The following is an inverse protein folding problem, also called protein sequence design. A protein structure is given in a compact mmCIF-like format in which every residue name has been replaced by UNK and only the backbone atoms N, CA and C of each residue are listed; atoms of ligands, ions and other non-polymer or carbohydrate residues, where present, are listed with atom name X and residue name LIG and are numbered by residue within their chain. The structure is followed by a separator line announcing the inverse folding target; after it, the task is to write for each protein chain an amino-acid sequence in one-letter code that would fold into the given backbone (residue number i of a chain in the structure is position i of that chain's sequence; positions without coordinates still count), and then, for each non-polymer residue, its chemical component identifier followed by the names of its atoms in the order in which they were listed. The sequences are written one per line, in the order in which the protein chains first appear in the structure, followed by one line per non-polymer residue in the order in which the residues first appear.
data_IF_211053919980
#
_entry.id   IF_211053919980
#
_cell.length_a   1.000
_cell.length_b   1.000
_cell.length_c   1.000
_cell.angle_alpha   90.00
_cell.angle_beta   90.00
_cell.angle_gamma   90.00
#
_symmetry.space_group_name_H-M   'P 1'
#
loop_
_entity.id
_entity.type
_entity.pdbx_description
1 polymer ?
#
# COMPACT_ATOMS: atom_id res chain seq x y z
N UNK A 1 -14.13 14.69 54.40
CA UNK A 1 -14.73 15.61 54.74
C UNK A 1 -14.13 16.67 53.66
N UNK A 2 -14.82 17.71 52.91
CA UNK A 2 -14.99 18.73 52.21
C UNK A 2 -13.53 19.24 52.59
N UNK A 3 -12.65 19.98 50.97
CA UNK A 3 -13.24 20.80 49.75
C UNK A 3 -12.60 20.94 49.03
N UNK A 4 -12.81 21.68 47.79
CA UNK A 4 -12.88 21.61 46.63
C UNK A 4 -12.17 23.33 46.89
N UNK A 5 -11.23 24.14 46.05
CA UNK A 5 -11.49 25.23 45.48
C UNK A 5 -10.44 25.42 44.46
N UNK A 6 -11.00 25.55 43.55
CA UNK A 6 -11.37 27.42 42.38
C UNK A 6 -10.88 28.60 43.19
N UNK A 7 -10.42 29.06 41.41
CA UNK A 7 -9.90 30.23 41.24
C UNK A 7 -10.25 30.55 39.89
N UNK A 8 -10.74 30.89 39.33
CA UNK A 8 -11.09 31.30 38.09
C UNK A 8 -10.45 32.64 37.24
N UNK A 9 -10.01 33.29 36.23
CA UNK A 9 -10.11 34.89 35.84
C UNK A 9 -9.24 35.12 35.09
N UNK A 10 -9.47 35.07 33.71
CA UNK A 10 -8.52 36.07 32.82
C UNK A 10 -8.41 37.57 32.41
N UNK A 11 -8.02 38.25 31.95
CA UNK A 11 -9.01 39.57 31.43
C UNK A 11 -9.44 39.04 29.65
N UNK A 12 -10.72 39.62 29.61
CA UNK A 12 -11.19 40.11 28.60
C UNK A 12 -10.85 42.31 28.77
N UNK A 13 -10.26 42.47 27.28
CA UNK A 13 -10.81 44.08 27.34
C UNK A 13 -11.65 43.86 25.83
N UNK A 14 -12.23 44.31 25.60
CA UNK A 14 -12.70 45.23 24.61
C UNK A 14 -13.56 46.49 25.13
N UNK A 15 -13.06 47.55 24.26
CA UNK A 15 -14.04 48.88 24.56
C UNK A 15 -13.69 49.81 23.17
N UNK A 16 -15.05 50.38 23.10
CA UNK A 16 -15.50 51.13 21.86
C UNK A 16 -15.09 52.48 21.66
N UNK A 17 -15.01 53.12 20.65
CA UNK A 17 -15.51 54.26 20.65
C UNK A 17 -14.84 55.38 20.34
N UNK A 18 -14.83 56.34 18.64
CA UNK A 18 -14.65 57.42 18.20
C UNK A 18 -14.52 58.81 18.77
N UNK A 19 -13.84 59.47 16.81
CA UNK A 19 -14.18 60.42 17.50
C UNK A 19 -12.71 61.48 16.30
N UNK A 20 -12.75 61.72 15.35
CA UNK A 20 -12.67 62.86 14.60
C UNK A 20 -10.92 63.76 15.00
N UNK A 21 -10.05 64.23 13.77
CA UNK A 21 -10.21 65.12 12.82
C UNK A 21 -8.45 65.04 11.94
N UNK A 22 -9.18 65.77 10.86
CA UNK A 22 -8.13 65.95 9.80
C UNK A 22 -7.77 67.37 9.84
N UNK A 23 -6.39 68.21 9.75
CA UNK A 23 -5.56 67.76 7.99
C UNK A 23 -4.38 68.00 7.84
N UNK A 24 -4.13 67.46 6.55
CA UNK A 24 -3.04 68.05 5.52
C UNK A 24 -1.74 67.98 5.92
N UNK A 25 -0.51 67.65 4.57
CA UNK A 25 -0.94 67.69 3.53
C UNK A 25 0.07 67.34 2.66
N UNK A 26 0.87 66.65 1.13
CA UNK A 26 1.62 66.36 0.62
C UNK A 26 1.78 65.24 -0.09
N UNK A 27 2.13 65.01 -1.14
CA UNK A 27 1.83 65.18 -2.78
C UNK A 27 2.32 64.37 -3.56
N UNK A 28 1.45 64.12 -4.63
CA UNK A 28 1.93 63.32 -6.10
C UNK A 28 0.86 63.14 -6.73
N UNK A 29 -0.12 63.55 -7.73
CA UNK A 29 -0.94 63.51 -8.92
C UNK A 29 -0.56 62.68 -9.80
N UNK A 30 -1.33 61.56 -10.09
CA UNK A 30 -1.45 61.09 -11.72
C UNK A 30 -2.61 60.67 -11.50
N UNK A 31 -3.38 60.51 -13.52
CA UNK A 31 -4.55 60.77 -13.21
C UNK A 31 -5.10 59.20 -13.67
N UNK A 32 -6.18 58.80 -13.16
CA UNK A 32 -6.94 57.71 -13.00
C UNK A 32 -7.90 57.95 -14.16
N UNK A 33 -7.75 57.48 -15.18
CA UNK A 33 -9.00 57.01 -16.00
C UNK A 33 -9.96 56.10 -15.78
N UNK A 34 -11.07 56.51 -16.08
CA UNK A 34 -12.39 54.92 -15.18
C UNK A 34 -12.25 54.24 -16.71
N UNK A 35 -12.81 53.15 -16.19
CA UNK A 35 -12.98 51.88 -16.48
C UNK A 35 -14.79 52.42 -17.43
N UNK A 36 -14.73 51.55 -18.59
CA UNK A 36 -16.23 52.04 -18.52
C UNK A 36 -17.05 51.50 -18.55
N UNK A 37 -18.22 52.40 -18.62
CA UNK A 37 -19.65 51.79 -17.45
C UNK A 37 -20.68 50.88 -18.76
N UNK A 38 -20.48 49.38 -18.30
CA UNK A 38 -21.28 48.81 -18.95
C UNK A 38 -23.08 48.51 -18.31
N UNK A 39 -24.01 48.52 -19.78
CA UNK A 39 -25.02 48.90 -19.32
C UNK A 39 -25.64 47.28 -19.26
N UNK A 40 -26.88 47.19 -18.61
CA UNK A 40 -27.09 45.48 -17.98
C UNK A 40 -27.59 45.43 -19.32
N UNK A 41 -26.88 44.19 -19.92
CA UNK A 41 -27.85 43.60 -21.27
C UNK A 41 -28.85 42.17 -20.58
N UNK A 42 -29.58 42.05 -21.70
CA UNK A 42 -30.96 40.97 -20.56
C UNK A 42 -30.56 39.78 -21.20
N UNK A 43 -31.07 38.76 -20.03
CA UNK A 43 -30.32 37.52 -20.00
C UNK A 43 -30.59 36.76 -21.20
N UNK A 44 -29.37 35.98 -21.35
CA UNK A 44 -29.55 35.10 -22.67
C UNK A 44 -29.53 33.67 -22.23
N UNK A 45 -30.36 32.84 -23.19
CA UNK A 45 -31.05 31.08 -22.41
C UNK A 45 -30.26 30.40 -22.22
N UNK A 46 -29.90 29.77 -21.33
CA UNK A 46 -29.06 28.25 -21.32
C UNK A 46 -28.95 27.42 -22.99
N UNK A 47 -27.13 27.18 -22.83
CA UNK A 47 -27.28 26.26 -24.16
C UNK A 47 -27.98 25.12 -23.96
N UNK A 48 -28.51 25.13 -25.27
CA UNK A 48 -28.70 22.88 -25.26
C UNK A 48 -28.07 22.57 -25.61
N UNK A 49 -27.69 21.33 -24.79
CA UNK A 49 -27.39 20.12 -23.98
C UNK A 49 -27.10 19.47 -25.29
N UNK A 50 -25.82 19.20 -25.97
CA UNK A 50 -26.15 18.52 -27.39
C UNK A 50 -25.83 17.27 -26.87
N UNK A 51 -26.58 16.17 -26.93
CA UNK A 51 -26.78 14.90 -26.11
C UNK A 51 -25.45 14.24 -27.68
N UNK A 52 -24.39 13.73 -26.57
CA UNK A 52 -23.28 13.23 -27.32
C UNK A 52 -23.57 11.91 -26.57
N UNK A 53 -24.01 11.26 -27.85
CA UNK A 53 -24.44 9.52 -27.65
C UNK A 53 -23.42 8.56 -27.14
N UNK A 54 -23.84 8.09 -25.66
CA UNK A 54 -23.81 7.32 -24.81
C UNK A 54 -24.00 5.95 -26.09
N UNK A 55 -22.66 5.31 -26.15
CA UNK A 55 -22.55 4.35 -27.13
C UNK A 55 -22.67 2.97 -26.26
N UNK A 56 -23.40 2.40 -25.97
CA UNK A 56 -24.38 1.32 -25.02
C UNK A 56 -23.46 0.15 -24.76
N UNK A 57 -22.73 0.03 -23.76
CA UNK A 57 -22.02 -1.32 -23.22
C UNK A 57 -22.78 -2.19 -24.00
N UNK A 58 -21.80 -3.60 -24.71
CA UNK A 58 -22.76 -4.37 -24.63
C UNK A 58 -23.10 -5.52 -23.12
N UNK A 59 -24.22 -5.42 -23.02
CA UNK A 59 -24.57 -6.72 -22.24
C UNK A 59 -23.54 -7.89 -22.19
N UNK A 60 -23.23 -7.94 -21.31
CA UNK A 60 -22.36 -9.33 -21.65
C UNK A 60 -23.95 -10.51 -20.74
N UNK A 61 -24.32 -11.26 -21.61
CA UNK A 61 -25.26 -12.17 -20.67
C UNK A 61 -24.47 -13.45 -19.90
N UNK A 62 -24.76 -13.13 -18.85
CA UNK A 62 -24.12 -13.94 -17.68
C UNK A 62 -24.86 -15.16 -17.99
N UNK A 63 -24.15 -16.33 -17.90
CA UNK A 63 -24.70 -17.97 -18.34
C UNK A 63 -25.45 -17.75 -17.07
N UNK A 64 -27.06 -17.63 -17.06
CA UNK A 64 -27.87 -18.55 -15.77
C UNK A 64 -27.21 -19.40 -15.64
N UNK A 65 -27.40 -19.95 -14.54
CA UNK A 65 -26.91 -21.38 -14.16
C UNK A 65 -28.57 -21.34 -13.70
N UNK A 66 -28.84 -21.84 -14.73
CA UNK A 66 -30.05 -23.20 -14.73
C UNK A 66 -29.92 -24.24 -13.20
N UNK A 67 -30.70 -24.20 -12.35
CA UNK A 67 -30.58 -24.95 -11.27
C UNK A 67 -32.02 -25.30 -10.68
N UNK A 68 -32.65 -25.95 -12.00
CA UNK A 68 -33.90 -26.62 -11.89
C UNK A 68 -33.33 -28.12 -11.40
N UNK A 69 -33.77 -28.27 -10.38
CA UNK A 69 -34.42 -28.90 -9.55
C UNK A 69 -34.38 -31.07 -9.94
N UNK A 70 -33.16 -31.70 -8.68
CA UNK A 70 -33.64 -33.17 -8.43
C UNK A 70 -33.20 -32.97 -7.36
N UNK A 71 -33.85 -32.52 -6.27
CA UNK A 71 -33.99 -33.39 -4.96
C UNK A 71 -34.20 -34.68 -4.81
N UNK A 72 -33.05 -35.61 -4.50
CA UNK A 72 -33.54 -37.23 -4.31
C UNK A 72 -34.19 -37.06 -3.02
N UNK A 73 -35.56 -37.87 -3.09
CA UNK A 73 -36.10 -38.16 -1.65
C UNK A 73 -35.57 -39.41 -0.62
N UNK A 74 -35.40 -39.18 0.38
CA UNK A 74 -35.28 -39.84 1.48
C UNK A 74 -35.72 -40.53 1.84
N UNK A 75 -35.99 -41.56 1.24
CA UNK A 75 -36.96 -42.92 2.08
C UNK A 75 -37.22 -44.22 1.15
N UNK A 76 -36.20 -45.13 0.99
CA UNK A 76 -37.03 -46.47 1.02
C UNK A 76 -35.68 -47.11 1.19
N UNK A 77 -35.99 -48.24 2.20
CA UNK A 77 -35.23 -49.50 2.63
C UNK A 77 -34.81 -50.54 1.61
N UNK A 78 -33.50 -50.87 2.43
CA UNK A 78 -33.04 -52.41 2.00
C UNK A 78 -31.58 -52.51 0.97
N UNK A 79 -30.76 -53.29 1.41
CA UNK A 79 -30.33 -54.43 2.87
C UNK A 79 -28.76 -54.60 2.52
N UNK A 80 -28.66 -54.61 4.09
CA UNK A 80 -26.81 -54.57 4.41
C UNK A 80 -26.34 -55.42 4.02
N UNK A 81 -25.09 -55.27 4.00
CA UNK A 81 -23.94 -56.59 4.74
C UNK A 81 -22.80 -55.91 4.99
N UNK A 82 -22.55 -56.05 6.63
CA UNK A 82 -21.66 -56.60 7.15
C UNK A 82 -20.79 -55.38 7.53
N UNK A 83 -20.30 -55.32 8.94
CA UNK A 83 -19.65 -53.80 9.35
C UNK A 83 -18.39 -55.51 10.06
N UNK A 84 -16.65 -54.78 10.22
CA UNK A 84 -15.62 -55.06 11.00
C UNK A 84 -15.16 -54.89 10.13
N UNK A 85 -14.23 -53.06 10.81
CA UNK A 85 -13.21 -52.78 10.53
C UNK A 85 -13.20 -51.30 11.14
N UNK A 86 -13.31 -51.10 12.52
CA UNK A 86 -12.99 -49.78 13.17
C UNK A 86 -12.02 -50.76 14.20
N UNK A 87 -10.55 -50.59 13.96
CA UNK A 87 -9.69 -51.45 14.81
C UNK A 87 -8.42 -51.29 14.12
N UNK A 88 -7.29 -50.52 14.68
CA UNK A 88 -6.23 -50.58 14.17
C UNK A 88 -5.43 -49.60 12.98
N UNK A 89 -5.49 -48.41 13.27
CA UNK A 89 -3.93 -47.50 13.20
C UNK A 89 -4.10 -46.32 13.47
N UNK A 90 -3.81 -46.68 14.69
CA UNK A 90 -2.66 -46.22 15.99
C UNK A 90 -1.78 -44.74 15.29
N UNK A 91 -1.61 -44.17 16.17
CA UNK A 91 -0.29 -42.80 16.14
C UNK A 91 0.44 -43.35 15.05
N UNK A 92 0.48 -41.85 14.49
CA UNK A 92 1.78 -41.50 14.31
C UNK A 92 1.81 -40.29 14.33
N UNK A 93 2.12 -39.74 15.66
CA UNK A 93 2.64 -38.33 15.84
C UNK A 93 3.10 -37.47 14.70
N UNK A 94 2.81 -36.58 13.65
CA UNK A 94 3.75 -35.60 13.12
C UNK A 94 4.81 -34.52 14.13
N UNK A 95 6.01 -35.53 13.92
CA UNK A 95 6.40 -34.72 14.40
C UNK A 95 7.11 -33.86 13.59
N UNK A 96 6.69 -32.64 13.80
CA UNK A 96 6.92 -31.66 13.20
C UNK A 96 8.90 -31.45 12.99
N UNK A 97 9.12 -31.44 11.84
CA UNK A 97 10.35 -31.17 11.68
C UNK A 97 10.80 -29.53 11.95
N UNK A 98 11.19 -29.19 13.11
CA UNK A 98 11.75 -28.25 13.50
C UNK A 98 13.35 -28.59 12.71
N UNK A 99 13.31 -27.64 11.66
CA UNK A 99 14.76 -27.59 11.32
C UNK A 99 15.62 -26.42 12.50
N UNK A 100 16.75 -26.69 12.88
CA UNK A 100 17.07 -25.33 13.59
C UNK A 100 17.37 -24.76 12.29
N UNK A 101 17.12 -23.16 12.48
CA UNK A 101 17.82 -21.89 11.58
C UNK A 101 18.70 -21.86 12.17
N UNK A 102 20.07 -22.43 11.62
CA UNK A 102 21.43 -22.53 12.00
C UNK A 102 21.35 -20.91 11.82
N UNK A 103 21.92 -20.59 12.98
CA UNK A 103 22.08 -18.94 13.35
C UNK A 103 24.04 -18.92 13.33
N UNK A 104 24.31 -20.06 12.73
CA UNK A 104 25.88 -20.08 12.55
C UNK A 104 26.34 -20.13 11.31
N UNK A 105 25.31 -19.42 9.80
CA UNK A 105 26.02 -19.08 8.64
C UNK A 105 25.93 -17.56 8.86
N UNK A 106 26.58 -16.91 9.90
CA UNK A 106 27.48 -15.56 9.51
C UNK A 106 28.46 -15.60 9.00
N UNK A 107 28.71 -16.20 8.16
CA UNK A 107 30.30 -16.23 7.34
C UNK A 107 29.95 -15.88 5.75
N UNK A 108 28.71 -15.20 5.40
CA UNK A 108 28.76 -14.68 3.94
C UNK A 108 28.94 -13.27 4.45
N UNK A 109 30.03 -12.69 4.39
CA UNK A 109 29.97 -11.02 4.40
C UNK A 109 28.69 -10.70 4.10
N UNK A 110 27.86 -9.73 4.44
CA UNK A 110 26.21 -9.56 4.44
C UNK A 110 26.89 -8.13 3.02
N UNK A 111 26.43 -8.52 2.04
CA UNK A 111 26.29 -7.29 0.93
C UNK A 111 26.62 -5.96 1.26
N UNK A 112 27.51 -5.06 1.01
CA UNK A 112 27.59 -3.62 1.65
C UNK A 112 25.96 -2.85 0.56
N UNK A 113 25.40 -2.34 1.15
CA UNK A 113 24.21 -2.07 0.78
C UNK A 113 24.44 -0.47 0.68
N UNK A 114 23.56 -0.11 -0.53
CA UNK A 114 23.66 1.37 -0.55
C UNK A 114 22.56 2.01 -0.05
N UNK A 115 22.27 2.49 0.79
CA UNK A 115 21.43 3.39 1.64
C UNK A 115 20.82 4.49 0.48
N UNK A 116 19.22 4.17 0.53
CA UNK A 116 18.38 5.38 0.15
C UNK A 116 18.52 6.63 0.43
N UNK A 117 18.89 7.34 -0.04
CA UNK A 117 18.88 8.93 0.03
C UNK A 117 17.54 9.72 0.60
N UNK A 118 16.24 9.28 -0.83
CA UNK A 118 14.81 9.33 -0.38
C UNK A 118 14.15 7.80 -0.51
N UNK A 119 12.93 8.18 0.09
CA UNK A 119 11.77 6.93 0.17
C UNK A 119 10.95 7.44 -0.34
N UNK A 120 10.49 6.82 -1.71
CA UNK A 120 9.31 6.87 -2.34
C UNK A 120 7.63 6.04 -1.70
N UNK A 121 8.03 5.03 -0.90
CA UNK A 121 6.76 4.36 -0.20
C UNK A 121 5.58 5.37 0.59
N UNK A 122 6.41 6.46 0.56
CA UNK A 122 5.70 7.93 1.11
C UNK A 122 4.61 7.29 0.92
N UNK A 123 4.27 7.82 -0.36
CA UNK A 123 2.57 7.82 -1.14
C UNK A 123 1.57 7.26 -0.41
N UNK A 124 2.05 5.41 0.03
CA UNK A 124 1.19 4.99 0.60
C UNK A 124 0.73 5.40 2.42
N UNK A 125 1.75 5.89 2.63
CA UNK A 125 1.57 6.50 4.26
C UNK A 125 0.74 7.94 4.18
N UNK A 126 0.90 8.62 3.16
CA UNK A 126 0.16 9.62 2.98
C UNK A 126 -1.18 10.19 2.16
N UNK A 127 -1.50 8.89 1.50
CA UNK A 127 -2.55 8.81 0.88
C UNK A 127 -3.62 8.46 2.39
N UNK A 128 -4.97 8.75 2.59
CA UNK A 128 -5.75 8.19 3.73
C UNK A 128 -6.14 7.12 3.28
N UNK A 129 -6.56 6.96 1.24
CA UNK A 129 -7.09 5.82 0.79
C UNK A 129 -5.93 4.17 0.83
N UNK A 130 -5.10 4.51 0.87
CA UNK A 130 -4.16 3.37 0.80
C UNK A 130 -4.19 3.40 2.43
N UNK A 131 -3.83 3.99 3.29
CA UNK A 131 -3.65 4.10 4.54
C UNK A 131 -5.20 2.96 5.37
N UNK A 132 -5.84 3.54 5.09
CA UNK A 132 -7.19 2.39 5.31
C UNK A 132 -6.99 0.98 4.85
N UNK A 133 -6.49 1.09 3.24
CA UNK A 133 -6.40 0.15 2.59
C UNK A 133 -5.19 -1.29 3.45
N UNK A 134 -4.36 -0.56 3.86
CA UNK A 134 -3.20 -0.78 4.34
C UNK A 134 -4.07 -1.63 5.62
N UNK A 135 -5.06 -0.70 6.47
CA UNK A 135 -5.51 -1.37 8.37
C UNK A 135 -5.78 -2.60 8.12
N UNK A 136 -6.45 -2.64 6.84
CA UNK A 136 -6.82 -4.14 6.77
C UNK A 136 -6.20 -5.51 6.57
N UNK A 137 -4.69 -5.36 6.88
CA UNK A 137 -3.96 -6.16 6.26
C UNK A 137 -3.16 -6.66 7.57
N UNK A 138 -2.73 -7.91 8.15
CA UNK A 138 -1.85 -8.13 8.92
C UNK A 138 -0.78 -7.82 8.86
N UNK A 139 -0.19 -7.29 9.99
CA UNK A 139 1.48 -6.43 10.07
C UNK A 139 2.15 -6.84 9.48
N UNK A 140 2.58 -8.08 9.15
CA UNK A 140 3.38 -8.74 8.31
C UNK A 140 3.34 -8.57 7.25
N UNK A 141 2.51 -8.57 6.19
CA UNK A 141 1.46 -7.94 4.94
C UNK A 141 1.64 -6.23 4.41
N UNK A 142 1.69 -5.64 5.73
CA UNK A 142 1.59 -4.23 5.67
C UNK A 142 3.07 -4.02 5.18
N UNK A 143 4.17 -4.68 6.26
CA UNK A 143 4.94 -4.63 6.10
C UNK A 143 5.82 -4.79 4.35
N UNK A 144 5.01 -6.14 4.19
CA UNK A 144 5.87 -6.43 2.68
C UNK A 144 5.27 -5.07 1.81
N UNK A 145 4.27 -5.03 1.74
CA UNK A 145 3.50 -4.19 0.75
C UNK A 145 4.51 -2.71 0.73
N UNK A 146 4.74 -2.34 1.72
CA UNK A 146 5.68 -1.15 1.90
C UNK A 146 7.07 -1.41 1.48
N UNK A 147 7.53 -2.27 1.94
CA UNK A 147 8.99 -2.72 1.81
C UNK A 147 9.08 -3.02 -0.04
N UNK A 148 7.79 -3.81 0.13
CA UNK A 148 7.85 -4.13 -2.02
C UNK A 148 7.87 -3.10 -2.91
N UNK A 149 6.82 -2.06 -2.53
CA UNK A 149 6.81 -0.87 -2.94
C UNK A 149 7.44 0.34 -2.73
N UNK A 150 8.61 0.24 -1.82
CA UNK A 150 9.67 0.91 -1.96
C UNK A 150 10.86 0.57 -2.55
N UNK A 151 11.66 -0.98 -2.90
CA UNK A 151 12.14 -1.47 -3.19
C UNK A 151 11.90 -1.68 -4.80
N UNK A 152 10.14 -1.60 -5.35
CA UNK A 152 10.23 -1.19 -6.71
C UNK A 152 10.67 0.22 -7.41
N UNK A 153 10.09 0.97 -6.57
CA UNK A 153 10.59 2.32 -6.83
C UNK A 153 12.38 2.45 -6.63
N UNK A 154 13.02 2.38 -5.85
CA UNK A 154 13.99 2.28 -5.58
C UNK A 154 14.90 1.60 -7.12
N UNK A 155 14.51 0.50 -7.32
CA UNK A 155 14.84 -0.20 -8.72
C UNK A 155 14.63 0.59 -9.95
N UNK A 156 13.54 1.17 -9.96
CA UNK A 156 13.01 2.24 -11.29
C UNK A 156 14.01 3.56 -10.69
N UNK A 157 14.53 4.07 -10.05
CA UNK A 157 14.90 5.22 -10.26
C UNK A 157 16.45 4.57 -10.38
N UNK A 158 17.29 3.62 -9.73
CA UNK A 158 18.74 2.70 -9.74
C UNK A 158 18.83 3.07 -11.32
N UNK A 159 20.48 3.52 -11.24
CA UNK A 159 21.34 4.02 -12.30
C UNK A 159 22.37 2.52 -12.48
N UNK A 160 22.34 1.47 -13.93
CA UNK A 160 20.96 2.23 -14.68
C UNK A 160 19.47 1.74 -14.21
N UNK A 161 18.49 2.29 -15.07
CA UNK A 161 17.20 1.81 -13.80
C UNK A 161 16.86 0.45 -14.19
N UNK A 162 15.98 -0.15 -13.48
CA UNK A 162 15.02 -1.70 -13.77
C UNK A 162 13.59 -1.40 -13.95
N UNK A 163 12.99 -2.33 -14.30
CA UNK A 163 11.93 -2.48 -14.82
C UNK A 163 11.29 -3.86 -14.49
N UNK A 164 11.04 -3.86 -12.70
CA UNK A 164 10.91 -5.13 -12.39
C UNK A 164 9.34 -5.50 -12.62
N UNK A 165 9.61 -7.18 -13.43
CA UNK A 165 8.49 -7.94 -13.59
C UNK A 165 7.79 -8.47 -12.71
N UNK A 166 9.14 -8.93 -11.73
CA UNK A 166 8.76 -9.57 -10.68
C UNK A 166 9.83 -9.37 -9.49
N UNK A 167 9.25 -9.26 -8.29
CA UNK A 167 9.22 -8.65 -7.16
C UNK A 167 9.37 -9.92 -6.18
N UNK A 168 10.49 -9.46 -5.42
CA UNK A 168 9.87 -11.31 -3.88
C UNK A 168 9.00 -10.42 -3.05
N UNK A 169 8.42 -11.19 -2.56
CA UNK A 169 7.20 -10.77 -1.12
C UNK A 169 7.96 -12.02 0.04
N UNK A 170 7.81 -11.11 1.14
CA UNK A 170 8.11 -11.49 2.27
C UNK A 170 7.48 -11.47 3.48
N UNK A 171 6.85 -12.23 4.26
CA UNK A 171 6.56 -11.49 5.83
C UNK A 171 7.57 -10.63 7.07
N UNK A 172 7.00 -10.09 7.49
CA UNK A 172 7.72 -9.75 8.38
C UNK A 172 7.68 -10.31 9.34
N UNK A 173 8.55 -11.98 10.08
CA UNK A 173 8.47 -12.67 11.48
C UNK A 173 8.42 -11.65 12.44
N UNK A 174 9.58 -10.77 12.66
CA UNK A 174 9.99 -10.18 13.99
C UNK A 174 10.57 -9.45 13.54
N UNK A 175 10.33 -8.35 14.66
CA UNK A 175 10.75 -6.93 14.69
C UNK A 175 10.22 -5.56 13.68
N UNK A 176 11.10 -4.96 13.31
CA UNK A 176 10.85 -3.84 12.39
C UNK A 176 11.50 -4.05 10.63
N UNK A 177 12.53 -4.98 10.78
CA UNK A 177 13.78 -5.15 10.05
C UNK A 177 13.27 -6.26 9.19
N UNK A 178 12.81 -6.32 7.68
CA UNK A 178 12.84 -7.13 6.88
C UNK A 178 14.44 -7.20 5.95
N UNK A 179 14.88 -7.77 6.01
CA UNK A 179 16.57 -8.49 5.30
C UNK A 179 17.15 -9.61 4.78
N UNK A 180 16.13 -10.01 4.25
CA UNK A 180 15.72 -11.54 3.75
C UNK A 180 17.41 -11.86 2.79
N UNK A 181 17.85 -12.99 3.44
CA UNK A 181 19.29 -13.31 2.44
C UNK A 181 19.16 -13.79 1.31
N UNK A 182 20.17 -13.30 0.72
CA UNK A 182 20.21 -13.97 -0.94
C UNK A 182 18.47 -13.91 -1.60
N UNK A 183 18.32 -13.25 -1.83
CA UNK A 183 16.91 -12.97 -3.00
C UNK A 183 17.54 -12.47 -4.24
N UNK A 184 16.06 -12.62 -5.22
CA UNK A 184 16.11 -11.97 -6.66
C UNK A 184 14.88 -11.37 -7.40
N UNK A 185 15.19 -10.84 -8.60
CA UNK A 185 13.82 -10.08 -8.93
C UNK A 185 14.71 -10.32 -9.97
N UNK A 186 13.21 -10.26 -11.11
CA UNK A 186 13.41 -10.54 -12.51
C UNK A 186 13.07 -8.83 -13.29
N UNK A 187 13.71 -8.94 -14.19
CA UNK A 187 14.02 -7.34 -15.19
C UNK A 187 14.44 -7.90 -16.73
N UNK A 188 13.68 -7.12 -17.51
CA UNK A 188 13.67 -7.63 -18.83
C UNK A 188 14.07 -8.65 -19.45
N UNK A 189 12.87 -10.19 -18.49
CA UNK A 189 13.39 -11.18 -19.02
C UNK A 189 14.20 -11.84 -18.12
N UNK A 190 15.55 -11.40 -17.60
CA UNK A 190 16.40 -11.52 -16.97
C UNK A 190 16.35 -11.53 -15.03
N UNK A 191 16.64 -12.63 -14.65
CA UNK A 191 17.01 -12.72 -12.73
C UNK A 191 18.10 -12.22 -12.51
N UNK A 192 18.17 -11.50 -11.90
CA UNK A 192 18.97 -10.74 -10.80
C UNK A 192 19.35 -10.94 -9.41
N UNK A 193 20.44 -10.64 -8.89
CA UNK A 193 20.76 -11.50 -7.45
C UNK A 193 20.58 -10.03 -6.62
N UNK A 194 19.28 -9.78 -5.50
CA UNK A 194 19.44 -8.89 -4.82
C UNK A 194 19.92 -9.06 -3.21
N UNK A 195 20.09 -8.01 -2.68
CA UNK A 195 20.45 -7.86 -1.66
C UNK A 195 19.81 -6.61 -1.11
N UNK A 196 18.52 -6.53 -0.14
CA UNK A 196 17.91 -5.58 0.56
C UNK A 196 18.07 -5.56 2.30
N UNK A 197 17.91 -4.19 2.66
CA UNK A 197 17.12 -4.17 4.29
C UNK A 197 16.10 -2.81 4.12
N UNK A 198 15.13 -3.47 4.50
CA UNK A 198 14.08 -2.46 4.91
C UNK A 198 13.52 -2.16 6.52
N UNK A 199 13.25 -1.49 7.37
CA UNK A 199 13.01 -0.99 8.35
C UNK A 199 11.45 -0.26 7.88
N UNK A 200 10.56 -0.54 9.19
CA UNK A 200 9.08 0.13 9.22
C UNK A 200 9.27 0.29 10.39
N UNK A 201 8.75 1.20 10.44
CA UNK A 201 8.04 1.89 11.90
C UNK A 201 6.92 0.68 12.81
N UNK A 202 7.09 0.60 14.27
CA UNK A 202 6.69 0.05 14.86
C UNK A 202 5.10 -0.22 14.75
N UNK A 203 4.58 0.88 13.88
CA UNK A 203 3.21 0.10 13.45
C UNK A 203 3.17 -0.50 12.13
N UNK A 204 4.02 -0.89 11.19
CA UNK A 204 3.95 -0.74 9.99
C UNK A 204 3.71 0.18 8.73
N UNK A 205 3.30 1.15 9.00
CA UNK A 205 2.91 2.02 8.51
C UNK A 205 3.22 3.02 7.37
N UNK A 206 4.76 2.49 7.74
CA UNK A 206 5.54 3.51 6.98
C UNK A 206 6.99 2.72 6.73
N UNK A 207 7.88 3.09 5.91
CA UNK A 207 9.34 2.81 5.64
C UNK A 207 10.44 3.92 6.63
N UNK A 208 10.64 4.05 7.50
CA UNK A 208 11.67 4.43 7.66
C UNK A 208 13.11 4.39 7.82
N UNK A 209 14.07 3.00 7.04
CA UNK A 209 15.02 3.23 6.59
C UNK A 209 14.70 1.83 5.08
N UNK A 210 15.82 2.47 4.05
CA UNK A 210 15.93 1.35 3.33
C UNK A 210 17.32 1.60 2.34
N UNK A 211 17.99 -0.14 2.35
CA UNK A 211 18.91 0.08 1.61
C UNK A 211 19.35 -1.05 0.88
N UNK A 212 19.27 -0.97 -0.46
CA UNK A 212 19.76 -1.90 -1.30
C UNK A 212 21.10 -2.17 -2.40
N UNK A 213 21.41 -3.36 -2.62
CA UNK A 213 22.12 -3.87 -3.56
C UNK A 213 22.14 -5.12 -4.90
N UNK A 214 22.30 -4.43 -5.37
CA UNK A 214 22.05 -5.39 -7.19
C UNK A 214 23.12 -5.76 -7.42
N UNK A 215 23.04 -7.22 -7.46
CA UNK A 215 24.15 -8.20 -7.70
C UNK A 215 24.38 -8.47 -9.73
N UNK A 216 24.59 -9.43 -9.50
CA UNK A 216 24.77 -9.66 -11.25
C UNK A 216 23.80 -10.40 -12.06
N UNK A 217 23.42 -10.61 -13.28
CA UNK A 217 22.66 -11.31 -13.73
C UNK A 217 22.79 -12.92 -13.70
N UNK A 218 21.79 -13.28 -12.82
CA UNK A 218 21.73 -15.12 -12.92
C UNK A 218 21.62 -15.66 -13.90
N UNK A 219 22.57 -16.74 -14.28
CA UNK A 219 22.58 -17.56 -15.73
C UNK A 219 21.34 -18.06 -15.66
N UNK A 220 20.82 -18.48 -16.59
CA UNK A 220 19.32 -19.37 -16.87
C UNK A 220 19.54 -20.89 -16.53
N UNK A 221 21.21 -21.55 -16.58
CA UNK A 221 21.12 -22.43 -15.70
C UNK A 221 20.88 -22.71 -14.55
N UNK A 222 21.03 -21.88 -13.73
CA UNK A 222 20.77 -21.63 -12.55
C UNK A 222 19.43 -21.57 -11.78
N UNK A 223 18.90 -21.18 -12.36
CA UNK A 223 17.12 -20.74 -12.39
C UNK A 223 16.17 -21.76 -11.98
N UNK A 224 16.58 -23.01 -12.17
CA UNK A 224 15.55 -23.93 -11.91
C UNK A 224 16.48 -24.44 -10.38
N UNK A 225 17.46 -24.55 -10.19
CA UNK A 225 18.20 -24.82 -9.00
C UNK A 225 17.67 -23.86 -8.27
N UNK A 226 17.27 -22.16 -8.27
CA UNK A 226 17.08 -21.44 -7.35
C UNK A 226 15.35 -21.30 -7.44
N UNK A 227 14.98 -22.20 -7.77
CA UNK A 227 13.04 -22.65 -8.38
C UNK A 227 12.54 -21.03 -8.30
N UNK A 228 13.22 -20.49 -9.15
CA UNK A 228 12.61 -19.35 -9.92
C UNK A 228 11.17 -20.11 -10.85
N UNK A 229 10.13 -18.87 -10.71
CA UNK A 229 9.25 -19.49 -12.00
C UNK A 229 9.62 -19.64 -13.07
N UNK A 230 8.80 -20.93 -13.96
CA UNK A 230 9.26 -20.81 -15.37
C UNK A 230 8.43 -19.96 -16.06
N UNK A 231 8.69 -19.13 -17.06
CA UNK A 231 8.38 -18.51 -18.40
C UNK A 231 8.56 -18.37 -19.67
#
# INVERSE_FOLDING_TARGET
MVQFGDKDAGPRKEDDGSGAVDPAETAADDPVEPPPVVEPEKPAEPPKEEAAAAKPLPDIALPEADLEGQVPDPSAEGEALSGEAIAALNEAEVKEPEAPVDESNVGAAAPKLDDAKKLFSTVISSDPAAMTAMNGLPRERRADQLCTTELREQLRNASPPFRPELLPSFGLKKGNILAPAKTAFRASGQWYDLSFRCEVDDGATKVVSFGFSVGAAIPRSEWRKRRFPDF
#
